data_IF_162985143607
#
_entry.id   IF_162985143607
#
_cell.length_a   1.000
_cell.length_b   1.000
_cell.length_c   1.000
_cell.angle_alpha   90.00
_cell.angle_beta   90.00
_cell.angle_gamma   90.00
#
_symmetry.space_group_name_H-M   'P 1'
#
loop_
_entity.id
_entity.type
_entity.pdbx_description
1 polymer ?
#
# COMPACT_ATOMS: atom_id res chain seq x y z
N UNK A 1 3.29 9.56 39.32
CA UNK A 1 3.97 10.41 40.13
C UNK A 1 5.67 10.20 39.85
N UNK A 2 6.32 11.14 39.78
CA UNK A 2 7.32 11.39 39.43
C UNK A 2 7.98 11.16 41.06
N UNK A 3 9.15 10.57 41.00
CA UNK A 3 10.05 10.34 42.49
C UNK A 3 11.35 10.37 42.06
N UNK A 4 11.90 11.07 42.95
CA UNK A 4 13.79 11.17 42.88
C UNK A 4 14.52 9.93 43.12
N UNK A 5 13.73 8.92 44.11
CA UNK A 5 14.26 7.30 44.39
C UNK A 5 14.08 6.61 43.63
N UNK A 6 13.24 6.55 42.22
CA UNK A 6 13.24 5.73 41.14
C UNK A 6 13.90 5.89 40.06
N UNK A 7 15.17 7.29 40.24
CA UNK A 7 15.93 7.89 39.26
C UNK A 7 17.40 6.39 39.83
N UNK A 8 17.42 5.57 38.39
CA UNK A 8 18.43 4.75 38.38
C UNK A 8 19.44 5.42 37.86
N UNK A 9 20.91 5.38 38.95
CA UNK A 9 22.02 6.28 38.65
C UNK A 9 22.74 6.23 37.58
N UNK A 10 22.59 4.74 36.74
CA UNK A 10 23.28 4.54 35.16
C UNK A 10 22.33 4.95 34.39
N UNK A 11 23.04 5.99 33.42
CA UNK A 11 22.61 6.36 32.65
C UNK A 11 21.38 5.59 31.88
N UNK A 12 20.62 6.33 31.18
CA UNK A 12 19.60 5.48 30.89
C UNK A 12 20.07 5.59 28.85
N UNK A 13 20.16 3.93 28.68
CA UNK A 13 20.59 3.90 26.95
C UNK A 13 19.30 3.84 26.37
N UNK A 14 19.26 5.10 25.29
CA UNK A 14 18.23 5.49 24.22
C UNK A 14 18.08 3.75 23.43
N UNK A 15 16.53 3.49 23.71
CA UNK A 15 16.22 2.14 22.74
C UNK A 15 15.97 2.79 21.63
N UNK A 16 16.56 2.27 20.00
CA UNK A 16 15.81 3.10 18.93
C UNK A 16 14.36 1.85 18.73
N UNK A 17 14.73 1.11 18.95
CA UNK A 17 13.38 -0.20 18.29
C UNK A 17 12.42 0.39 19.66
N UNK A 18 12.34 0.50 20.54
CA UNK A 18 11.27 0.82 21.51
C UNK A 18 11.09 2.02 20.58
N UNK A 19 11.70 3.01 20.94
CA UNK A 19 11.40 4.44 19.92
C UNK A 19 10.50 4.21 18.95
N UNK A 20 10.81 3.44 18.07
CA UNK A 20 10.09 3.08 16.45
C UNK A 20 8.86 2.74 17.17
N UNK A 21 8.77 1.31 18.11
CA UNK A 21 7.26 0.84 18.84
C UNK A 21 6.79 2.17 18.77
N UNK A 22 6.60 2.85 20.01
CA UNK A 22 5.53 3.61 20.50
C UNK A 22 5.28 4.58 19.67
N UNK A 23 6.20 5.06 18.16
CA UNK A 23 5.95 5.73 17.48
C UNK A 23 5.04 5.26 16.62
N UNK A 24 4.70 4.26 16.05
CA UNK A 24 3.95 3.57 15.57
C UNK A 24 2.81 3.17 16.29
N UNK A 25 2.64 3.38 17.48
CA UNK A 25 1.52 3.25 18.60
C UNK A 25 0.64 4.32 18.41
N UNK A 26 1.47 6.01 18.21
CA UNK A 26 1.17 7.08 18.36
C UNK A 26 0.82 7.40 16.80
N UNK A 27 0.93 6.94 15.84
CA UNK A 27 0.33 7.23 14.52
C UNK A 27 -0.55 6.05 14.39
N UNK A 28 -0.97 5.18 14.82
CA UNK A 28 -1.89 3.94 15.05
C UNK A 28 -3.36 5.16 15.40
N UNK A 29 -2.99 5.60 16.21
CA UNK A 29 -4.19 6.45 17.35
C UNK A 29 -4.43 7.93 16.27
N UNK A 30 -3.70 8.49 15.69
CA UNK A 30 -3.68 9.44 15.09
C UNK A 30 -5.20 9.23 13.80
N UNK A 31 -5.86 9.84 13.64
CA UNK A 31 -7.13 9.98 12.74
C UNK A 31 -6.75 10.10 11.38
N UNK A 32 -6.89 9.72 10.16
CA UNK A 32 -6.65 9.77 9.21
C UNK A 32 -6.44 10.99 8.15
N UNK A 33 -7.57 11.88 8.34
CA UNK A 33 -7.27 12.75 8.30
C UNK A 33 -6.03 14.18 8.91
N UNK A 34 -5.92 13.38 10.31
CA UNK A 34 -4.87 14.08 11.01
C UNK A 34 -3.35 13.51 10.21
N UNK A 35 -3.51 12.24 9.65
CA UNK A 35 -2.23 11.88 8.80
C UNK A 35 -2.22 12.45 7.70
N UNK A 36 -3.69 12.14 7.13
CA UNK A 36 -3.44 13.27 4.87
C UNK A 36 -2.96 14.59 5.43
N UNK A 37 -3.55 15.49 6.52
CA UNK A 37 -2.61 16.92 6.29
C UNK A 37 -1.11 16.94 7.11
N UNK A 38 -0.79 15.41 7.60
CA UNK A 38 0.70 15.44 7.56
C UNK A 38 2.03 14.72 6.21
N UNK A 39 0.95 14.16 5.83
CA UNK A 39 1.60 13.97 4.51
C UNK A 39 1.27 14.39 3.23
N UNK A 40 0.07 15.48 3.29
CA UNK A 40 0.52 16.32 1.95
C UNK A 40 1.46 16.87 1.45
N UNK A 41 1.89 17.62 2.64
CA UNK A 41 3.16 18.61 2.57
C UNK A 41 4.15 17.96 1.79
N UNK A 42 4.64 16.25 2.28
CA UNK A 42 5.67 15.49 1.44
C UNK A 42 5.26 14.60 0.65
N UNK A 43 4.30 14.34 -0.07
CA UNK A 43 3.62 14.50 -1.07
C UNK A 43 4.06 15.80 -2.50
N UNK A 44 4.07 17.16 -1.55
CA UNK A 44 4.34 18.51 -2.69
C UNK A 44 5.84 18.25 -2.44
N UNK A 45 6.17 18.08 -1.43
CA UNK A 45 7.95 17.78 -1.40
C UNK A 45 8.28 16.68 -2.36
N UNK A 46 8.03 15.47 -3.06
CA UNK A 46 7.89 15.06 -3.97
C UNK A 46 7.88 15.18 -5.34
N UNK A 47 6.76 16.54 -5.37
CA UNK A 47 6.83 16.98 -6.81
C UNK A 47 5.56 16.37 -7.10
N UNK A 48 4.18 15.78 -6.25
CA UNK A 48 3.08 15.05 -6.34
C UNK A 48 1.92 16.39 -7.10
N UNK A 49 1.51 16.34 -7.98
CA UNK A 49 0.15 17.29 -8.19
C UNK A 49 -0.85 17.22 -7.29
N UNK A 50 -0.78 17.40 -6.17
CA UNK A 50 -1.95 17.13 -4.86
C UNK A 50 -3.61 17.55 -4.94
N UNK A 51 -3.47 18.69 -6.11
CA UNK A 51 -4.36 19.33 -6.77
C UNK A 51 -5.42 17.96 -7.44
N UNK A 52 -5.04 17.25 -7.89
CA UNK A 52 -5.31 15.79 -8.98
C UNK A 52 -5.82 14.91 -7.89
N UNK A 53 -5.71 14.97 -6.66
CA UNK A 53 -6.28 13.83 -5.48
C UNK A 53 -7.17 14.47 -4.66
N UNK A 54 -7.74 14.04 -4.82
CA UNK A 54 -8.94 14.06 -3.28
C UNK A 54 -9.11 13.70 -2.40
N UNK A 55 -8.59 14.88 -1.12
CA UNK A 55 -8.55 14.34 0.21
C UNK A 55 -8.78 13.54 0.60
N UNK A 56 -9.63 12.74 0.48
CA UNK A 56 -10.52 11.64 1.21
C UNK A 56 -9.64 10.39 0.73
N UNK A 57 -9.29 10.47 -1.27
CA UNK A 57 -8.50 9.57 -1.58
C UNK A 57 -6.92 9.31 -0.21
N UNK A 58 -6.47 10.79 -0.23
CA UNK A 58 -5.30 10.58 0.44
C UNK A 58 -5.15 10.06 1.97
N UNK A 59 -6.32 10.22 2.89
CA UNK A 59 -7.06 9.60 3.83
C UNK A 59 -7.52 8.15 3.97
N UNK A 60 -7.77 7.90 2.91
CA UNK A 60 -8.39 6.22 2.49
C UNK A 60 -6.52 5.66 2.75
N UNK A 61 -5.54 6.16 2.02
CA UNK A 61 -4.47 5.83 1.75
C UNK A 61 -3.69 5.98 3.02
N UNK A 62 -3.55 6.56 3.85
CA UNK A 62 -2.81 6.54 4.88
C UNK A 62 -4.10 6.06 6.13
N UNK A 63 -5.14 5.42 6.01
CA UNK A 63 -5.71 4.53 6.86
C UNK A 63 -5.18 2.57 6.07
N UNK A 64 -4.96 2.89 4.81
CA UNK A 64 -4.30 1.47 4.23
C UNK A 64 -2.63 1.37 4.77
N UNK A 65 -2.25 2.49 5.20
CA UNK A 65 -0.61 2.56 5.17
C UNK A 65 0.21 2.38 6.69
N UNK A 66 -0.68 2.85 7.70
CA UNK A 66 -0.41 3.66 8.95
C UNK A 66 0.24 2.27 9.85
N UNK A 67 -0.69 1.25 9.39
CA UNK A 67 -0.04 0.31 10.11
C UNK A 67 0.83 -0.60 9.62
N UNK A 68 1.66 -0.66 8.38
CA UNK A 68 2.97 -0.71 8.42
C UNK A 68 4.32 0.14 8.51
N UNK A 69 4.17 1.29 9.01
CA UNK A 69 4.48 2.60 8.93
C UNK A 69 5.30 3.13 10.23
N UNK A 70 6.41 3.49 10.63
CA UNK A 70 6.49 3.66 11.94
C UNK A 70 6.68 5.92 12.10
N UNK A 71 7.06 6.41 10.98
CA UNK A 71 6.57 7.48 10.85
C UNK A 71 6.26 7.89 9.36
N UNK A 72 5.20 8.90 9.79
CA UNK A 72 4.94 9.56 8.34
C UNK A 72 5.75 9.77 7.18
N UNK A 73 6.29 10.15 7.34
CA UNK A 73 7.74 9.75 6.55
C UNK A 73 7.86 8.79 6.01
N UNK A 74 7.58 7.12 6.19
CA UNK A 74 7.78 6.50 5.59
C UNK A 74 6.44 6.06 4.41
N UNK A 75 5.35 6.51 4.82
CA UNK A 75 4.28 6.53 4.42
C UNK A 75 4.84 6.54 2.26
N UNK A 76 5.55 7.50 2.22
CA UNK A 76 6.00 8.03 0.87
C UNK A 76 6.41 6.27 0.23
N UNK A 77 7.43 5.94 1.06
CA UNK A 77 8.31 4.29 0.25
C UNK A 77 7.59 3.74 -0.11
N UNK A 78 6.36 3.38 0.78
CA UNK A 78 5.33 2.09 1.08
C UNK A 78 4.05 2.57 -0.03
N UNK A 79 3.73 3.61 -0.28
CA UNK A 79 2.80 4.34 -1.48
C UNK A 79 3.00 4.90 -2.49
N UNK A 80 4.31 5.43 -2.74
CA UNK A 80 4.88 6.20 -3.90
C UNK A 80 3.85 5.55 -5.11
N UNK A 81 3.90 5.06 -5.41
CA UNK A 81 3.55 3.84 -6.57
C UNK A 81 2.29 4.19 -7.18
N UNK A 82 1.39 4.77 -5.75
CA UNK A 82 -0.31 5.39 -6.17
C UNK A 82 0.05 7.03 -7.20
N UNK A 83 1.33 7.38 -6.99
CA UNK A 83 1.60 8.85 -7.23
C UNK A 83 2.42 8.68 -9.18
N UNK A 84 3.33 8.01 -8.40
CA UNK A 84 4.19 7.77 -10.05
C UNK A 84 4.34 6.16 -10.08
N UNK A 85 4.31 6.27 -11.23
CA UNK A 85 4.48 4.73 -11.76
C UNK A 85 6.31 4.34 -11.31
N UNK A 86 6.51 2.93 -11.45
CA UNK A 86 7.85 2.53 -11.11
C UNK A 86 8.11 2.90 -12.04
N UNK A 87 10.11 3.66 -11.40
CA UNK A 87 11.01 3.99 -12.53
C UNK A 87 12.11 2.62 -12.64
N UNK A 88 11.96 1.89 -11.96
CA UNK A 88 13.25 0.48 -11.80
C UNK A 88 12.49 -0.62 -11.41
N UNK A 89 12.71 -1.84 -11.63
CA UNK A 89 12.11 -2.93 -11.02
C UNK A 89 13.46 -3.60 -10.80
N UNK A 90 13.10 -4.23 -9.29
CA UNK A 90 13.52 -5.56 -8.22
C UNK A 90 14.21 -6.74 -9.24
N UNK A 91 15.73 -6.56 -10.00
CA UNK A 91 16.12 -7.66 -10.68
C UNK A 91 15.90 -8.96 -10.48
N UNK A 92 16.10 -9.39 -9.26
CA UNK A 92 15.94 -10.59 -9.03
C UNK A 92 13.94 -11.30 -9.14
N UNK A 93 13.34 -9.87 -8.46
CA UNK A 93 12.19 -10.51 -8.82
C UNK A 93 11.66 -10.58 -10.34
N UNK A 94 12.12 -9.68 -11.34
CA UNK A 94 12.29 -9.82 -12.54
C UNK A 94 12.47 -11.16 -13.17
N UNK A 95 13.89 -11.75 -12.71
CA UNK A 95 14.31 -12.74 -13.17
C UNK A 95 13.49 -14.26 -12.84
N UNK A 96 12.91 -13.78 -11.48
CA UNK A 96 12.16 -14.90 -11.14
C UNK A 96 10.86 -15.06 -11.51
N UNK A 97 9.48 -14.08 -11.69
CA UNK A 97 8.26 -13.81 -12.16
C UNK A 97 8.21 -13.06 -13.51
N UNK A 98 8.70 -12.55 -14.31
CA UNK A 98 8.37 -12.60 -15.62
C UNK A 98 9.72 -13.89 -16.37
N UNK A 99 8.57 -14.67 -16.62
CA UNK A 99 8.90 -15.72 -17.89
C UNK A 99 8.14 -15.23 -19.04
N UNK A 100 8.55 -16.08 -20.25
CA UNK A 100 7.41 -15.81 -21.22
C UNK A 100 5.85 -16.40 -20.84
N UNK A 101 5.71 -17.22 -19.90
CA UNK A 101 4.28 -17.74 -19.75
C UNK A 101 3.90 -17.24 -18.89
N UNK A 102 4.27 -16.66 -17.63
CA UNK A 102 3.86 -15.37 -17.15
C UNK A 102 3.37 -14.07 -17.55
N UNK A 103 4.67 -13.91 -18.59
CA UNK A 103 3.79 -12.63 -19.29
C UNK A 103 2.59 -12.86 -20.14
N UNK A 104 2.21 -13.73 -20.58
CA UNK A 104 1.30 -14.79 -21.67
C UNK A 104 -0.32 -14.44 -20.34
N UNK A 105 -0.04 -14.99 -19.52
CA UNK A 105 -0.70 -15.00 -18.52
C UNK A 105 -1.10 -13.53 -18.13
N UNK A 106 -0.54 -12.73 -17.69
CA UNK A 106 -0.17 -11.56 -17.06
C UNK A 106 -1.13 -10.45 -17.91
N UNK A 107 -1.00 -10.70 -19.88
CA UNK A 107 -1.77 -10.17 -20.51
C UNK A 107 -3.24 -10.13 -20.34
N UNK A 108 -3.31 -11.41 -19.99
CA UNK A 108 -4.68 -11.62 -19.90
C UNK A 108 -5.28 -11.45 -18.75
N UNK A 109 -4.75 -11.55 -17.63
CA UNK A 109 -5.36 -10.90 -16.31
C UNK A 109 -5.18 -9.51 -16.55
N UNK A 110 -4.38 -8.72 -17.31
CA UNK A 110 -4.44 -7.16 -17.44
C UNK A 110 -6.16 -6.54 -18.17
N UNK A 111 -6.27 -7.59 -19.09
CA UNK A 111 -7.73 -7.63 -19.79
C UNK A 111 -8.81 -7.62 -18.75
N UNK A 112 -8.44 -8.75 -18.25
CA UNK A 112 -9.77 -8.72 -17.40
C UNK A 112 -9.89 -7.76 -15.86
N UNK A 113 -8.88 -7.44 -15.66
CA UNK A 113 -8.69 -6.42 -14.61
C UNK A 113 -9.63 -4.82 -15.50
N UNK A 114 -9.04 -4.73 -16.61
CA UNK A 114 -9.70 -3.76 -17.54
C UNK A 114 -10.94 -4.15 -17.37
N UNK A 115 -11.56 -4.94 -17.69
CA UNK A 115 -13.39 -5.26 -17.95
C UNK A 115 -13.86 -5.55 -17.05
N UNK A 116 -12.93 -4.89 -15.46
CA UNK A 116 -13.85 -4.97 -13.77
C UNK A 116 -14.35 -3.75 -14.05
N UNK A 117 -15.63 -3.48 -13.70
CA UNK A 117 -16.22 -2.47 -13.85
C UNK A 117 -15.98 -1.95 -12.26
N UNK A 118 -14.83 -1.06 -12.06
CA UNK A 118 -14.08 -0.96 -10.31
C UNK A 118 -15.00 0.78 -10.57
N UNK A 119 -15.15 1.01 -11.37
CA UNK A 119 -15.84 2.60 -11.60
C UNK A 119 -17.37 2.25 -10.46
N UNK A 120 -17.88 1.49 -11.04
CA UNK A 120 -19.03 0.88 -10.03
C UNK A 120 -18.66 1.13 -7.98
N UNK A 121 -17.64 0.56 -8.00
CA UNK A 121 -16.89 0.59 -6.40
C UNK A 121 -16.89 1.89 -6.25
N UNK A 122 -16.24 2.39 -6.84
CA UNK A 122 -15.87 3.71 -6.55
C UNK A 122 -16.92 4.90 -6.43
N UNK A 123 -18.02 4.84 -7.14
CA UNK A 123 -18.98 6.29 -7.57
C UNK A 123 -20.28 5.14 -6.83
N UNK A 124 -20.15 4.66 -6.40
CA UNK A 124 -21.26 4.26 -5.70
C UNK A 124 -21.44 4.78 -4.09
N UNK A 125 -21.06 5.96 -3.87
CA UNK A 125 -20.67 6.21 -2.67
C UNK A 125 -21.45 6.30 -1.37
N UNK A 126 -22.05 4.89 -1.17
CA UNK A 126 -22.40 4.33 0.22
C UNK A 126 -21.55 2.80 0.37
N UNK A 127 -21.23 2.08 -0.31
CA UNK A 127 -20.16 0.90 -0.50
C UNK A 127 -19.11 1.43 0.66
N UNK A 128 -18.81 0.64 1.61
CA UNK A 128 -17.84 0.51 2.43
C UNK A 128 -16.60 0.29 1.61
N UNK A 129 -15.66 0.84 1.36
CA UNK A 129 -13.87 0.42 1.06
C UNK A 129 -13.92 -1.16 1.18
N UNK A 130 -13.91 -1.57 2.34
CA UNK A 130 -13.55 -2.81 2.54
C UNK A 130 -14.56 -3.96 1.52
N UNK A 131 -15.58 -3.65 1.31
CA UNK A 131 -16.89 -4.36 0.51
C UNK A 131 -16.07 -4.88 -1.11
N UNK A 132 -15.55 -3.59 -1.40
CA UNK A 132 -14.94 -3.27 -3.04
C UNK A 132 -13.68 -3.81 -3.09
N UNK A 133 -12.71 -3.90 -2.00
CA UNK A 133 -11.46 -4.40 -2.33
C UNK A 133 -11.78 -5.74 -2.30
N UNK A 134 -12.90 -6.65 -1.34
CA UNK A 134 -12.89 -7.72 -0.78
C UNK A 134 -13.77 -8.91 -2.38
N UNK A 135 -14.14 -7.83 -3.03
CA UNK A 135 -15.22 -8.27 -4.19
C UNK A 135 -14.16 -8.02 -5.44
N UNK A 136 -12.88 -7.47 -5.59
CA UNK A 136 -11.97 -7.32 -6.45
C UNK A 136 -11.21 -8.51 -6.18
N UNK A 137 -10.74 -9.02 -4.70
CA UNK A 137 -9.91 -9.99 -4.54
C UNK A 137 -10.60 -11.05 -4.58
N UNK A 138 -11.80 -11.35 -4.53
CA UNK A 138 -12.66 -12.44 -5.07
C UNK A 138 -12.76 -12.84 -6.10
N UNK A 139 -13.33 -11.71 -7.40
CA UNK A 139 -13.04 -11.73 -8.52
C UNK A 139 -11.69 -12.30 -9.08
N UNK A 140 -10.71 -11.52 -8.50
CA UNK A 140 -9.14 -11.93 -9.41
C UNK A 140 -9.06 -13.13 -9.28
N UNK A 141 -8.82 -13.59 -7.29
CA UNK A 141 -8.59 -14.58 -7.18
C UNK A 141 -9.21 -15.99 -7.66
N UNK A 142 -10.86 -15.70 -8.09
CA UNK A 142 -11.26 -17.07 -9.13
C UNK A 142 -11.00 -16.79 -9.99
N UNK A 143 -11.09 -15.93 -11.21
CA UNK A 143 -10.49 -15.79 -12.44
C UNK A 143 -9.09 -16.45 -12.70
N UNK A 144 -7.80 -16.69 -11.72
CA UNK A 144 -6.98 -17.24 -11.75
C UNK A 144 -7.53 -19.05 -11.40
N UNK A 145 -8.09 -18.94 -10.63
CA UNK A 145 -8.38 -20.28 -10.24
C UNK A 145 -9.04 -21.19 -11.45
N UNK A 146 -10.06 -20.60 -11.73
CA UNK A 146 -10.77 -20.97 -13.06
C UNK A 146 -10.12 -21.42 -14.56
N UNK A 147 -8.46 -20.62 -14.43
CA UNK A 147 -7.59 -20.53 -15.43
C UNK A 147 -6.99 -21.83 -15.46
N UNK A 148 -6.42 -22.36 -13.98
CA UNK A 148 -5.44 -22.89 -13.24
C UNK A 148 -4.54 -22.33 -13.23
N UNK A 149 -3.95 -21.18 -13.08
CA UNK A 149 -2.79 -20.32 -13.18
C UNK A 149 -2.31 -20.37 -11.40
N UNK A 150 -0.78 -20.73 -11.70
CA UNK A 150 -0.08 -20.14 -9.90
C UNK A 150 -0.50 -19.23 -9.56
N UNK A 151 -1.34 -19.06 -8.44
CA UNK A 151 -1.64 -17.64 -8.03
C UNK A 151 -0.24 -16.97 -7.36
N UNK A 152 0.16 -17.56 -6.79
CA UNK A 152 1.57 -17.03 -6.40
C UNK A 152 1.94 -16.20 -7.03
N UNK A 153 2.35 -16.71 -8.43
CA UNK A 153 3.06 -16.41 -9.28
C UNK A 153 2.46 -15.43 -9.99
N UNK A 154 1.22 -15.45 -10.65
CA UNK A 154 0.66 -13.86 -11.23
C UNK A 154 0.16 -12.97 -9.84
N UNK A 155 0.18 -13.23 -8.29
CA UNK A 155 0.40 -11.96 -7.60
C UNK A 155 1.11 -11.57 -7.34
N UNK A 156 2.33 -12.02 -7.02
CA UNK A 156 3.79 -11.40 -7.27
C UNK A 156 4.36 -10.84 -8.97
N UNK A 157 3.81 -11.43 -9.66
CA UNK A 157 4.40 -10.60 -11.11
C UNK A 157 3.35 -9.29 -11.43
N UNK A 158 2.06 -9.47 -10.98
CA UNK A 158 1.12 -7.88 -10.95
C UNK A 158 1.82 -7.35 -9.60
N UNK A 159 1.98 -8.01 -8.35
CA UNK A 159 2.97 -6.80 -7.39
C UNK A 159 3.99 -5.62 -8.11
N UNK A 160 4.55 -6.93 -9.06
CA UNK A 160 6.10 -6.28 -9.78
C UNK A 160 6.21 -5.02 -10.34
N UNK A 161 5.02 -4.93 -11.15
CA UNK A 161 4.34 -4.10 -12.05
C UNK A 161 3.51 -3.17 -11.61
N UNK A 162 2.86 -2.96 -10.83
CA UNK A 162 2.42 -1.92 -10.12
C UNK A 162 3.61 -1.52 -8.99
N UNK A 163 4.43 -2.11 -8.45
CA UNK A 163 5.13 -1.47 -7.15
C UNK A 163 6.37 -1.21 -7.59
N UNK A 164 7.10 -2.30 -8.87
CA UNK A 164 8.72 -2.49 -9.11
C UNK A 164 9.49 -3.38 -8.08
N UNK A 165 8.62 -3.96 -7.42
CA UNK A 165 9.02 -5.39 -6.23
C UNK A 165 7.80 -5.98 -5.89
N UNK A 166 8.26 -7.54 -5.74
CA UNK A 166 7.24 -8.44 -5.48
C UNK A 166 6.44 -8.85 -4.19
N UNK A 167 6.91 -7.63 -3.43
CA UNK A 167 6.62 -7.26 -1.84
C UNK A 167 5.84 -5.88 -2.20
N UNK A 168 4.72 -5.45 -0.74
CA UNK A 168 4.26 -4.53 -0.68
C UNK A 168 2.22 -4.66 -0.44
N UNK A 169 1.79 -3.74 -0.65
CA UNK A 169 0.18 -3.62 -0.69
C UNK A 169 -0.44 -5.29 -0.81
N UNK A 170 -2.12 -4.90 -0.38
CA UNK A 170 -2.58 -6.11 -1.20
C UNK A 170 -2.43 -6.05 -2.27
N UNK A 171 -2.78 -6.48 -3.72
CA UNK A 171 -3.35 -6.82 -5.06
C UNK A 171 -4.67 -5.95 -4.89
N UNK A 172 -5.70 -6.53 -4.45
CA UNK A 172 -6.87 -5.95 -4.41
C UNK A 172 -6.65 -4.42 -3.69
N UNK A 173 -6.25 -3.96 -3.05
CA UNK A 173 -6.03 -2.49 -2.72
C UNK A 173 -5.21 -1.38 -3.67
N UNK A 174 -4.70 -2.27 -4.63
CA UNK A 174 -3.78 -1.91 -5.30
C UNK A 174 -4.61 -1.11 -6.34
N UNK A 175 -5.26 -2.34 -7.00
CA UNK A 175 -6.09 -2.60 -7.59
C UNK A 175 -7.58 -1.19 -7.70
N UNK A 176 -7.79 -1.23 -6.61
CA UNK A 176 -9.20 -0.20 -6.05
C UNK A 176 -8.74 1.29 -5.91
N UNK A 177 -7.00 1.43 -5.88
CA UNK A 177 -6.68 2.87 -5.57
C UNK A 177 -6.01 3.65 -6.95
N UNK A 178 -6.12 3.08 -7.97
CA UNK A 178 -5.26 2.96 -9.39
C UNK A 178 -6.32 3.01 -10.38
#
# INVERSE_FOLDING_TARGET
IFSLERVIKSGARFNVEKAKWFNQEYLRKQTDSQLAQQFIPILKEKGVDTDKYNVMFVEQLCSLIKERAHFVADFWDICSYFFIAPVSYAENDVKKFCTPETMEIISKVKEFIGNMDIKEFATAGNTPKQECVSDIEVKLTGYIKENEWKMGAVMNTLRLFFVGQAKGLGIADIIYFI
#
